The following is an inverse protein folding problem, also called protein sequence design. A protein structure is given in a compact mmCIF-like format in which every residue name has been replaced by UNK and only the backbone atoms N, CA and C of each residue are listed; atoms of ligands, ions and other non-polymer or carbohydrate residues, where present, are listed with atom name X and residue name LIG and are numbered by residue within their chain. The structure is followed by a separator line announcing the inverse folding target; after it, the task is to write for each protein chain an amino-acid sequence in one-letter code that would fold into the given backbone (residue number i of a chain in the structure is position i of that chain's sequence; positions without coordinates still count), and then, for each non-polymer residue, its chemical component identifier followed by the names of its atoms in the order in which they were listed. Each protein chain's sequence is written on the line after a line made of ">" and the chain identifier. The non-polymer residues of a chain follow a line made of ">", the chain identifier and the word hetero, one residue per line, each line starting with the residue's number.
data_IF_731320273934
#
_entry.id   IF_731320273934
#
_cell.length_a   1.000
_cell.length_b   1.000
_cell.length_c   1.000
_cell.angle_alpha   90.00
_cell.angle_beta   90.00
_cell.angle_gamma   90.00
#
_symmetry.space_group_name_H-M   'P 1'
#
loop_
_entity.id
_entity.type
_entity.pdbx_description
1 polymer ?
#
# COMPACT_ATOMS: atom_id res chain seq x y z
N UNK A 1 -11.46 6.20 55.08
CA UNK A 1 -12.47 6.99 55.62
C UNK A 1 -13.40 7.71 54.62
N UNK A 2 -12.78 8.93 54.43
CA UNK A 2 -13.49 10.38 53.51
C UNK A 2 -13.72 9.65 52.38
N UNK A 3 -13.18 9.69 51.35
CA UNK A 3 -13.92 9.07 50.07
C UNK A 3 -15.32 8.56 50.41
N UNK A 4 -15.54 7.57 51.10
CA UNK A 4 -16.51 6.27 51.66
C UNK A 4 -17.80 7.64 52.06
N UNK A 5 -17.55 8.80 52.33
CA UNK A 5 -18.47 9.49 52.96
C UNK A 5 -19.10 10.68 51.72
N UNK A 6 -18.56 10.37 50.64
CA UNK A 6 -18.87 11.11 49.54
C UNK A 6 -19.89 10.36 49.04
N UNK A 7 -20.68 11.12 48.09
CA UNK A 7 -22.10 10.82 47.25
C UNK A 7 -21.25 10.81 45.43
N UNK A 8 -22.14 9.46 44.71
CA UNK A 8 -21.81 9.93 43.22
C UNK A 8 -20.52 10.03 42.61
N UNK A 9 -20.08 11.02 41.83
CA UNK A 9 -19.26 11.04 41.19
C UNK A 9 -17.96 11.29 41.94
N UNK A 10 -18.29 12.40 43.48
CA UNK A 10 -16.95 12.79 44.11
C UNK A 10 -16.52 11.85 45.02
N UNK A 11 -17.22 10.73 45.18
CA UNK A 11 -16.74 9.31 45.52
C UNK A 11 -15.20 8.82 44.47
N UNK A 12 -16.20 8.40 43.45
CA UNK A 12 -15.38 7.96 42.42
C UNK A 12 -13.89 8.68 42.55
N UNK A 13 -14.16 9.79 41.69
CA UNK A 13 -13.27 10.69 41.85
C UNK A 13 -11.95 10.36 43.43
N UNK A 14 -12.34 10.24 44.11
CA UNK A 14 -11.68 10.58 45.62
C UNK A 14 -10.91 9.18 45.69
N UNK A 15 -11.49 7.82 45.57
CA UNK A 15 -10.88 6.75 45.39
C UNK A 15 -10.05 6.49 44.51
N UNK A 16 -10.44 7.15 43.54
CA UNK A 16 -9.43 7.14 41.77
C UNK A 16 -8.24 7.83 42.76
N UNK A 17 -8.23 9.06 42.82
CA UNK A 17 -6.92 9.79 43.52
C UNK A 17 -6.27 8.97 44.29
N UNK A 18 -6.82 8.41 45.11
CA UNK A 18 -6.49 7.89 46.79
C UNK A 18 -5.60 6.56 46.11
N UNK A 19 -5.92 5.67 45.16
CA UNK A 19 -5.65 4.52 44.15
C UNK A 19 -4.42 4.70 43.95
N UNK A 20 -4.13 6.20 42.90
CA UNK A 20 -3.03 6.13 42.57
C UNK A 20 -2.05 6.54 43.24
N UNK A 21 -2.73 7.34 44.52
CA UNK A 21 -1.51 8.42 45.36
C UNK A 21 -0.88 7.26 46.96
N UNK A 22 -1.35 6.39 46.85
CA UNK A 22 -0.86 5.24 47.85
C UNK A 22 -0.51 4.10 46.96
N UNK A 23 -0.69 4.00 45.24
CA UNK A 23 0.03 2.76 44.83
C UNK A 23 -0.71 1.45 45.26
N UNK A 24 -2.21 1.68 45.11
CA UNK A 24 -2.88 0.63 46.14
C UNK A 24 -4.19 0.21 45.25
N UNK A 25 -4.22 0.04 44.23
CA UNK A 25 -5.19 -0.34 43.22
C UNK A 25 -6.45 -1.08 43.53
N UNK A 26 -6.61 -1.94 45.32
CA UNK A 26 -7.87 -1.92 46.00
C UNK A 26 -8.79 -1.55 46.24
N UNK A 27 -8.24 -0.22 46.27
CA UNK A 27 -9.31 1.29 46.59
C UNK A 27 -10.38 1.25 45.72
N UNK A 28 -10.15 0.75 44.25
CA UNK A 28 -10.87 0.54 43.42
C UNK A 28 -11.91 0.01 43.72
N UNK A 29 -11.94 -1.46 44.04
CA UNK A 29 -12.68 -2.63 44.54
C UNK A 29 -13.84 -1.82 45.78
N UNK A 30 -13.48 -0.50 46.55
CA UNK A 30 -14.77 0.10 46.96
C UNK A 30 -15.91 0.81 46.30
N UNK A 31 -15.97 0.72 44.86
CA UNK A 31 -16.85 1.52 44.18
C UNK A 31 -17.38 0.32 43.83
N UNK A 32 -19.23 0.59 43.72
CA UNK A 32 -20.29 -0.27 43.72
C UNK A 32 -20.55 -0.28 42.31
N UNK A 33 -20.05 0.73 41.51
CA UNK A 33 -20.56 0.63 40.05
C UNK A 33 -19.10 0.25 39.20
N UNK A 34 -19.63 -0.62 38.36
CA UNK A 34 -18.63 -1.41 37.38
C UNK A 34 -17.87 -1.07 36.56
N UNK A 35 -17.99 0.63 35.83
CA UNK A 35 -18.08 1.34 35.13
C UNK A 35 -16.72 1.80 35.55
N UNK A 36 -17.24 2.60 37.00
CA UNK A 36 -16.43 3.33 37.35
C UNK A 36 -15.44 2.56 38.29
N UNK A 37 -15.46 1.17 38.68
CA UNK A 37 -14.18 0.45 39.02
C UNK A 37 -13.33 0.08 37.70
N UNK A 38 -13.54 0.06 37.32
CA UNK A 38 -13.16 -0.25 35.82
C UNK A 38 -11.75 0.49 35.38
N UNK A 39 -12.15 2.08 35.16
CA UNK A 39 -11.85 3.25 35.03
C UNK A 39 -10.70 3.49 36.04
N UNK A 40 -11.17 3.52 37.54
CA UNK A 40 -9.90 3.59 38.04
C UNK A 40 -9.09 2.89 37.91
N UNK A 41 -9.23 1.20 38.64
CA UNK A 41 -8.22 0.27 37.95
C UNK A 41 -7.50 0.64 36.65
N UNK A 42 -7.89 1.08 35.38
CA UNK A 42 -7.11 1.72 34.19
C UNK A 42 -6.46 2.91 34.75
N UNK A 43 -6.67 4.03 35.22
CA UNK A 43 -6.19 4.99 35.52
C UNK A 43 -5.02 5.08 36.14
N UNK A 44 -5.34 3.97 37.46
CA UNK A 44 -4.28 3.54 38.63
C UNK A 44 -3.05 2.81 37.40
N UNK A 45 -3.23 1.79 37.15
CA UNK A 45 -2.21 1.24 36.18
C UNK A 45 -1.66 2.37 34.86
N UNK A 46 -2.38 2.94 34.44
CA UNK A 46 -1.84 4.17 33.87
C UNK A 46 -0.89 4.98 34.73
N UNK A 47 -0.97 5.26 35.75
CA UNK A 47 -0.62 6.79 36.47
C UNK A 47 0.77 6.48 37.56
N UNK A 48 1.10 4.80 37.73
CA UNK A 48 1.80 4.41 38.33
C UNK A 48 2.99 3.18 37.54
N UNK A 49 4.39 3.63 37.47
CA UNK A 49 5.02 2.23 37.32
C UNK A 49 5.41 1.41 37.91
N UNK A 50 4.67 1.57 39.25
CA UNK A 50 4.48 0.18 40.28
C UNK A 50 3.93 -0.55 40.24
N UNK A 51 2.61 -0.55 39.03
CA UNK A 51 1.61 -1.28 38.90
C UNK A 51 1.94 -2.25 37.80
N UNK A 52 3.14 -3.34 37.83
CA UNK A 52 3.60 -4.24 36.85
C UNK A 52 2.67 -5.81 36.90
N UNK A 53 1.84 -5.73 37.55
CA UNK A 53 1.60 -7.43 37.66
C UNK A 53 0.47 -7.26 36.74
N UNK A 54 0.17 -8.24 35.58
CA UNK A 54 -1.09 -8.09 34.27
C UNK A 54 -2.43 -8.72 35.11
N UNK A 55 -2.04 -9.45 35.99
CA UNK A 55 -3.52 -9.98 36.79
C UNK A 55 -4.28 -8.66 37.59
N UNK A 56 -3.72 -7.31 37.86
CA UNK A 56 -4.70 -6.40 37.92
C UNK A 56 -6.06 -6.31 36.68
N UNK A 57 -5.49 -6.13 35.55
CA UNK A 57 -6.75 -6.86 34.95
C UNK A 57 -7.58 -7.16 34.51
N UNK A 58 -7.53 -8.36 35.07
CA UNK A 58 -8.38 -9.55 35.31
C UNK A 58 -9.17 -9.16 36.32
N UNK A 59 -8.83 -7.89 36.78
CA UNK A 59 -10.36 -7.32 37.65
C UNK A 59 -10.90 -6.44 37.34
N UNK A 60 -11.04 -6.39 36.00
CA UNK A 60 -11.90 -5.08 35.43
C UNK A 60 -13.00 -6.64 34.62
N UNK A 61 -13.92 -5.94 35.10
CA UNK A 61 -15.30 -6.90 34.88
C UNK A 61 -16.26 -6.77 33.80
N UNK A 62 -17.34 -6.87 32.96
CA UNK A 62 -18.26 -6.62 32.17
C UNK A 62 -18.98 -6.13 32.97
N UNK A 63 -19.97 -4.65 32.29
CA UNK A 63 -20.65 -3.79 32.69
C UNK A 63 -22.27 -4.81 32.65
N UNK A 64 -23.06 -4.94 33.54
CA UNK A 64 -24.09 -5.72 33.63
C UNK A 64 -23.80 -7.19 32.99
N UNK A 65 -22.85 -8.05 33.03
CA UNK A 65 -22.37 -8.89 32.84
C UNK A 65 -22.07 -9.27 31.27
N UNK A 66 -21.95 -8.39 30.57
CA UNK A 66 -22.15 -8.29 28.86
C UNK A 66 -20.65 -8.15 28.74
N UNK A 67 -19.79 -9.37 27.87
CA UNK A 67 -18.73 -9.07 27.54
C UNK A 67 -18.38 -8.49 26.10
N UNK A 68 -19.56 -7.98 25.45
CA UNK A 68 -19.94 -7.21 24.38
C UNK A 68 -19.42 -6.19 24.51
N UNK A 69 -19.59 -5.62 25.21
CA UNK A 69 -19.79 -3.94 25.38
C UNK A 69 -18.32 -3.41 25.21
N UNK A 70 -18.67 -2.06 24.49
CA UNK A 70 -17.10 -1.40 23.89
C UNK A 70 -16.13 -1.13 25.14
N UNK A 71 -17.16 -0.78 26.57
CA UNK A 71 -16.34 0.02 27.18
C UNK A 71 -15.50 -1.36 28.14
N UNK A 72 -15.85 -2.35 28.18
CA UNK A 72 -15.57 -3.73 28.93
C UNK A 72 -13.98 -4.05 28.18
N UNK A 73 -14.10 -3.94 26.57
CA UNK A 73 -13.29 -4.44 25.73
C UNK A 73 -12.10 -3.73 25.98
N UNK A 74 -12.31 -2.19 25.58
CA UNK A 74 -11.84 -1.46 25.84
C UNK A 74 -10.81 -0.37 27.09
N UNK A 75 -11.80 -0.69 28.50
CA UNK A 75 -10.93 -0.88 29.77
C UNK A 75 -10.29 -1.78 30.00
N UNK A 76 -10.46 -3.23 29.59
CA UNK A 76 -9.38 -4.34 29.79
C UNK A 76 -7.93 -4.06 28.94
N UNK A 77 -8.27 -4.13 27.72
CA UNK A 77 -7.27 -3.78 26.65
C UNK A 77 -6.36 -2.54 26.92
N UNK A 78 -6.97 -1.58 27.96
CA UNK A 78 -5.88 0.35 27.98
C UNK A 78 -5.28 -0.64 29.31
N UNK A 79 -5.75 -1.62 29.80
CA UNK A 79 -5.20 -1.86 31.69
C UNK A 79 -3.70 -2.62 30.82
N UNK A 80 -4.07 -3.73 30.36
CA UNK A 80 -2.60 -4.60 29.39
C UNK A 80 -1.94 -3.68 28.66
N UNK A 81 -2.05 -2.83 27.57
CA UNK A 81 -1.28 -2.09 27.30
C UNK A 81 -0.56 -1.05 28.27
N UNK A 82 -0.89 -0.52 29.19
CA UNK A 82 -0.72 0.43 30.15
C UNK A 82 0.89 -0.43 31.29
N UNK A 83 0.20 -1.81 31.33
CA UNK A 83 1.66 -2.31 32.69
C UNK A 83 2.53 -3.07 30.77
N UNK A 84 2.12 -3.51 30.26
CA UNK A 84 3.33 -3.46 28.53
C UNK A 84 3.88 -2.57 28.89
N UNK A 85 3.52 -1.37 28.74
CA UNK A 85 4.09 -0.02 28.89
C UNK A 85 5.45 -0.05 29.93
N UNK A 86 4.88 -0.24 31.43
CA UNK A 86 5.84 -0.51 32.68
C UNK A 86 6.27 -1.39 32.21
N UNK A 87 6.53 -2.67 31.95
CA UNK A 87 7.30 -3.99 32.31
C UNK A 87 8.06 -4.29 30.53
N UNK A 88 7.69 -3.48 29.43
CA UNK A 88 8.20 -3.77 28.53
C UNK A 88 7.79 -5.04 27.84
N UNK A 89 6.71 -5.55 28.41
CA UNK A 89 7.05 -7.38 27.96
C UNK A 89 5.78 -7.71 27.04
N UNK A 90 6.36 -7.47 26.01
CA UNK A 90 5.28 -7.61 24.13
C UNK A 90 4.65 -8.81 24.71
N UNK A 91 4.95 -9.90 25.26
CA UNK A 91 3.78 -11.31 25.28
C UNK A 91 2.75 -10.96 25.90
N UNK A 92 2.38 -9.69 26.64
CA UNK A 92 1.15 -9.48 26.84
C UNK A 92 0.26 -9.32 25.36
N UNK A 93 0.91 -8.53 24.43
CA UNK A 93 0.09 -9.03 23.25
C UNK A 93 -1.17 -10.34 23.31
N UNK A 94 -0.99 -10.93 23.37
CA UNK A 94 -1.57 -12.25 23.68
C UNK A 94 -3.18 -12.26 24.07
N UNK A 95 -3.12 -11.49 25.55
CA UNK A 95 -4.13 -11.34 26.30
C UNK A 95 -5.37 -10.71 25.37
N UNK A 96 -4.74 -9.90 24.81
CA UNK A 96 -5.43 -8.86 23.69
C UNK A 96 -6.57 -9.59 22.75
N UNK A 97 -7.51 -9.04 22.44
CA UNK A 97 -8.70 -9.04 21.57
C UNK A 97 -7.92 -9.41 20.04
N UNK A 98 -8.30 -9.89 18.93
CA UNK A 98 -7.78 -9.87 17.22
C UNK A 98 -8.17 -8.13 17.32
N UNK A 99 -8.91 -7.51 17.18
CA UNK A 99 -9.20 -6.30 16.87
C UNK A 99 -8.38 -5.10 17.83
N UNK A 100 -8.06 -5.87 18.92
CA UNK A 100 -7.20 -4.69 19.73
C UNK A 100 -5.36 -5.18 19.52
N UNK A 101 -5.36 -6.03 18.59
CA UNK A 101 -3.98 -6.62 18.60
C UNK A 101 -2.99 -5.34 17.71
N UNK A 102 -3.49 -4.94 17.20
CA UNK A 102 -3.47 -4.12 16.36
C UNK A 102 -2.62 -2.74 17.36
N UNK A 103 -3.06 -2.34 18.23
CA UNK A 103 -2.49 -1.63 19.45
C UNK A 103 -0.88 -2.27 20.04
N UNK A 104 -0.81 -3.82 20.07
CA UNK A 104 0.35 -3.84 20.07
C UNK A 104 1.46 -3.66 19.18
N UNK A 105 1.16 -3.20 18.19
CA UNK A 105 2.27 -2.74 16.70
C UNK A 105 2.50 -1.25 17.30
N UNK A 106 1.22 -0.42 17.68
CA UNK A 106 1.64 0.64 18.31
C UNK A 106 2.42 0.74 19.44
N UNK A 107 1.98 -0.32 20.79
CA UNK A 107 3.15 -0.08 21.89
C UNK A 107 4.21 -0.63 21.34
N UNK A 108 5.17 -1.51 20.17
CA UNK A 108 6.09 -2.12 20.24
C UNK A 108 6.73 -0.67 19.51
N UNK A 109 6.31 0.00 18.52
CA UNK A 109 6.76 1.22 17.94
C UNK A 109 6.87 2.22 18.75
N UNK A 110 6.25 2.48 20.18
CA UNK A 110 6.39 3.60 20.94
C UNK A 110 7.50 2.83 21.49
N UNK A 111 8.10 1.80 22.07
CA UNK A 111 9.12 1.12 22.62
C UNK A 111 10.89 1.34 21.79
N UNK A 112 10.36 1.94 20.48
CA UNK A 112 11.51 1.84 19.41
C UNK A 112 12.27 3.22 20.09
N UNK A 113 13.79 3.26 19.34
CA UNK A 113 14.45 3.87 19.56
C UNK A 113 14.15 5.46 19.04
N UNK A 114 13.64 5.24 17.80
CA UNK A 114 12.52 6.15 16.99
C UNK A 114 11.41 5.94 16.86
N UNK A 115 10.06 6.25 17.85
CA UNK A 115 9.01 5.99 17.91
C UNK A 115 8.47 6.76 16.97
N UNK A 116 8.32 8.30 15.97
CA UNK A 116 7.77 8.86 15.11
C UNK A 116 8.32 7.47 13.58
N UNK A 117 9.06 7.35 13.95
CA UNK A 117 9.49 6.50 12.43
C UNK A 117 9.13 4.92 12.51
N UNK A 118 8.98 4.12 13.81
CA UNK A 118 8.24 3.27 14.16
C UNK A 118 7.04 2.90 13.60
N UNK A 119 5.95 4.31 14.31
CA UNK A 119 4.61 4.49 14.04
C UNK A 119 4.91 4.68 12.77
N UNK A 120 5.04 5.49 11.65
CA UNK A 120 5.13 5.74 10.17
C UNK A 120 4.86 4.21 9.27
N UNK A 121 5.69 3.46 9.83
CA UNK A 121 5.87 2.05 9.19
C UNK A 121 4.89 1.13 9.48
N UNK A 122 3.85 1.63 10.36
CA UNK A 122 2.87 0.64 10.75
C UNK A 122 1.35 0.46 9.55
N UNK A 123 0.96 -0.55 9.05
CA UNK A 123 0.56 -1.15 7.89
C UNK A 123 -0.82 -0.58 8.04
N UNK A 124 -1.68 -0.60 8.87
CA UNK A 124 -3.21 -0.10 9.07
C UNK A 124 -3.03 1.80 9.40
N UNK A 125 -3.37 2.26 8.45
CA UNK A 125 -3.82 4.03 8.24
C UNK A 125 -4.25 4.38 9.81
N UNK A 126 -5.10 4.04 10.31
CA UNK A 126 -5.84 4.11 11.77
C UNK A 126 -4.71 3.84 12.74
N UNK A 127 -4.05 2.86 12.61
CA UNK A 127 -3.28 2.31 13.93
C UNK A 127 -2.17 3.53 13.77
N UNK A 128 -1.69 3.43 12.66
CA UNK A 128 -1.11 4.84 12.34
C UNK A 128 -1.36 5.75 12.89
N UNK A 129 -2.14 6.59 12.29
CA UNK A 129 -2.71 7.68 13.08
C UNK A 129 -2.66 7.91 14.36
N UNK A 130 -3.19 6.64 15.13
CA UNK A 130 -3.67 6.36 16.59
C UNK A 130 -2.15 6.81 17.26
N UNK A 131 -0.69 5.95 16.47
CA UNK A 131 0.57 5.90 17.22
C UNK A 131 0.93 7.27 17.12
N UNK A 132 1.19 8.05 16.15
CA UNK A 132 1.75 9.45 15.82
C UNK A 132 0.89 10.05 16.59
N UNK A 133 -0.41 10.21 16.99
CA UNK A 133 -1.39 11.25 17.56
C UNK A 133 -1.07 10.64 19.04
N UNK A 134 -1.21 9.61 19.79
CA UNK A 134 -0.07 9.69 20.89
C UNK A 134 1.48 10.07 21.40
N UNK A 135 2.24 9.57 20.30
CA UNK A 135 3.27 10.20 20.34
C UNK A 135 3.63 11.68 20.21
N UNK A 136 2.51 12.72 19.56
CA UNK A 136 2.70 13.75 19.42
C UNK A 136 2.11 14.71 20.29
N UNK A 137 1.20 14.18 21.40
CA UNK A 137 0.43 14.70 22.66
C UNK A 137 1.55 14.41 23.68
N UNK A 138 1.98 13.13 23.71
CA UNK A 138 3.28 12.65 24.68
C UNK A 138 4.58 13.23 24.85
N UNK A 139 4.73 13.82 23.65
CA UNK A 139 6.31 15.03 23.56
C UNK A 139 5.55 16.15 23.88
N UNK A 140 4.50 16.33 22.84
CA UNK A 140 4.23 17.66 23.29
C UNK A 140 4.62 18.18 21.58
N UNK A 141 4.70 17.69 21.00
CA UNK A 141 5.10 17.80 19.50
C UNK A 141 4.51 18.27 18.76
N UNK A 142 4.07 19.62 18.11
CA UNK A 142 3.21 19.73 17.03
C UNK A 142 3.92 19.32 15.85
N UNK A 143 5.18 18.90 15.33
CA UNK A 143 5.17 18.82 13.93
C UNK A 143 4.65 17.47 13.84
N UNK A 144 4.79 16.27 14.89
CA UNK A 144 4.20 15.41 14.83
C UNK A 144 2.39 15.25 14.52
N UNK A 145 2.11 15.97 15.03
CA UNK A 145 0.49 16.52 14.80
C UNK A 145 -0.04 16.76 13.26
N UNK A 146 1.31 17.28 12.32
CA UNK A 146 1.28 17.21 11.01
C UNK A 146 1.33 16.17 10.08
N UNK A 147 2.09 15.46 10.57
CA UNK A 147 1.68 13.78 10.09
C UNK A 147 0.73 13.06 10.55
N UNK A 148 -0.13 13.20 10.73
CA UNK A 148 -1.90 13.06 10.57
C UNK A 148 -2.32 12.99 9.67
N UNK A 149 -3.33 11.90 9.17
CA UNK A 149 -3.98 11.68 7.97
C UNK A 149 -4.81 13.11 7.10
N UNK A 150 -5.12 13.88 7.88
CA UNK A 150 -6.20 14.60 7.73
C UNK A 150 -6.31 15.81 8.25
N UNK A 151 -7.02 17.16 7.96
CA UNK A 151 -6.97 18.77 8.30
C UNK A 151 -7.47 18.32 9.27
N UNK A 152 -8.41 17.45 9.77
CA UNK A 152 -9.50 17.60 10.99
C UNK A 152 -8.59 17.48 12.29
N UNK A 153 -7.74 15.98 11.75
CA UNK A 153 -7.16 15.42 12.79
C UNK A 153 -6.25 15.70 13.49
N UNK A 154 -5.73 16.56 12.32
CA UNK A 154 -4.19 17.79 12.31
C UNK A 154 -4.64 18.35 13.80
N UNK A 155 -5.51 19.06 13.13
CA UNK A 155 -6.46 20.28 14.12
C UNK A 155 -7.25 19.52 15.15
N UNK A 156 -7.18 18.44 15.63
CA UNK A 156 -7.88 17.77 17.05
C UNK A 156 -6.73 17.58 17.48
N UNK A 157 -5.50 17.24 17.27
CA UNK A 157 -5.03 16.77 17.35
C UNK A 157 -3.51 18.38 17.85
N UNK A 158 -3.27 19.19 17.11
CA UNK A 158 -3.11 20.49 17.64
C UNK A 158 -3.50 20.92 18.93
N UNK A 159 -5.25 21.18 18.72
CA UNK A 159 -5.72 21.81 19.84
C UNK A 159 -5.64 21.69 21.03
N UNK A 160 -5.69 19.88 21.16
CA UNK A 160 -5.27 19.01 22.58
C UNK A 160 -4.39 19.67 22.81
N UNK A 161 -3.03 19.92 22.25
CA UNK A 161 -1.93 20.09 22.49
C UNK A 161 -2.11 21.85 22.78
N UNK A 162 -2.65 22.49 22.63
CA UNK A 162 -2.94 24.02 23.45
C UNK A 162 -3.59 24.02 24.76
N UNK A 163 -4.78 23.19 24.81
CA UNK A 163 -5.63 23.31 25.69
C UNK A 163 -5.34 22.35 27.06
N UNK A 164 -4.42 21.14 26.90
CA UNK A 164 -3.67 20.75 28.12
C UNK A 164 -4.94 19.79 28.23
N UNK A 165 -5.99 19.76 27.63
CA UNK A 165 -7.30 18.74 28.12
C UNK A 165 -6.90 16.96 28.34
N UNK A 166 -7.36 16.47 29.70
CA UNK A 166 -7.00 15.23 29.92
C UNK A 166 -7.86 14.54 28.96
N UNK A 167 -7.06 13.45 27.97
CA UNK A 167 -7.98 13.29 27.17
C UNK A 167 -9.25 12.83 26.89
N UNK A 168 -10.15 13.17 26.84
CA UNK A 168 -11.39 12.33 26.14
C UNK A 168 -11.43 12.05 25.10
N UNK A 169 -11.32 11.64 24.11
CA UNK A 169 -11.42 10.48 22.65
C UNK A 169 -11.83 11.67 21.72
N UNK A 170 -10.94 12.78 21.45
CA UNK A 170 -11.49 13.20 20.02
C UNK A 170 -10.23 12.65 18.81
N UNK A 171 -9.21 12.60 19.28
CA UNK A 171 -8.15 11.80 18.27
C UNK A 171 -8.45 10.83 18.03
N UNK A 172 -8.72 9.73 18.91
CA UNK A 172 -9.21 8.40 18.42
C UNK A 172 -10.85 8.07 17.36
N UNK A 173 -11.81 9.47 17.90
CA UNK A 173 -12.69 9.08 17.07
C UNK A 173 -12.51 10.44 16.04
N UNK A 174 -11.72 11.14 15.69
CA UNK A 174 -10.99 11.48 14.07
C UNK A 174 -10.40 10.44 13.54
N UNK A 175 -9.77 9.69 14.05
CA UNK A 175 -9.06 8.43 13.62
C UNK A 175 -9.88 7.51 13.24
N UNK A 176 -11.12 7.68 13.49
CA UNK A 176 -12.41 6.31 13.36
C UNK A 176 -13.38 7.25 11.96
N UNK A 177 -13.57 8.39 12.40
CA UNK A 177 -14.68 8.82 11.61
C UNK A 177 -14.22 9.35 9.89
N UNK A 178 -13.03 9.16 9.45
CA UNK A 178 -13.17 10.13 7.90
C UNK A 178 -12.04 9.54 7.70
N UNK A 179 -12.36 7.88 7.19
CA UNK A 179 -10.55 7.35 6.32
C UNK A 179 -11.46 6.75 4.86
N UNK A 180 -12.39 6.88 4.74
CA UNK A 180 -13.24 6.22 3.72
C UNK A 180 -14.60 7.23 3.00
N UNK A 181 -13.95 7.88 2.05
CA UNK A 181 -14.62 9.06 1.68
C UNK A 181 -15.62 8.15 0.43
N UNK A 182 -16.70 8.17 0.46
CA UNK A 182 -17.34 7.76 -0.98
C UNK A 182 -18.54 8.70 -1.16
N UNK A 183 -18.06 9.66 -2.10
CA UNK A 183 -18.88 10.72 -2.50
C UNK A 183 -19.79 10.53 -3.40
N UNK A 184 -20.16 9.33 -4.33
CA UNK A 184 -20.80 9.32 -5.28
C UNK A 184 -21.65 8.03 -4.79
N UNK A 185 -21.48 7.70 -4.10
CA UNK A 185 -22.49 6.49 -2.85
C UNK A 185 -22.46 5.14 -3.83
N UNK A 186 -21.49 4.83 -4.46
CA UNK A 186 -21.27 3.05 -4.81
C UNK A 186 -21.18 2.37 -4.18
N UNK A 187 -20.40 2.72 -2.81
CA UNK A 187 -19.85 1.79 -1.86
C UNK A 187 -18.28 1.32 -2.04
N UNK A 188 -17.80 2.07 -3.25
CA UNK A 188 -16.52 2.08 -2.99
C UNK A 188 -16.11 3.56 -2.41
N UNK A 189 -14.71 3.26 -2.32
CA UNK A 189 -14.07 4.72 -1.22
C UNK A 189 -12.58 5.36 -1.78
N UNK A 190 -12.87 6.54 -2.11
CA UNK A 190 -11.23 6.73 -2.28
C UNK A 190 -10.15 6.61 -1.90
N UNK A 191 -9.93 6.29 -0.52
CA UNK A 191 -8.91 6.02 0.18
C UNK A 191 -8.59 4.64 0.76
N UNK A 192 -6.94 4.24 -0.21
CA UNK A 192 -6.78 3.07 0.22
C UNK A 192 -7.26 2.54 1.84
N UNK A 193 -7.59 1.41 1.85
CA UNK A 193 -7.29 0.38 3.23
C UNK A 193 -8.72 0.48 3.74
N UNK A 194 -9.56 1.26 3.01
CA UNK A 194 -10.96 0.76 3.31
C UNK A 194 -11.66 -0.62 3.38
N UNK A 195 -13.01 -0.96 3.34
CA UNK A 195 -13.54 -2.45 3.29
C UNK A 195 -13.84 -2.46 1.97
N UNK A 196 -13.65 -1.74 1.18
CA UNK A 196 -13.29 -1.69 -0.42
C UNK A 196 -11.97 -1.50 -1.12
N UNK A 197 -11.59 -2.10 -2.13
CA UNK A 197 -10.39 -2.05 -3.19
C UNK A 197 -10.61 -0.12 -3.51
N UNK A 198 -9.49 0.83 -3.84
CA UNK A 198 -9.92 1.87 -4.01
C UNK A 198 -10.85 2.50 -5.34
N UNK A 199 -11.30 3.36 -5.32
CA UNK A 199 -11.85 4.31 -5.81
C UNK A 199 -11.48 5.06 -7.06
N UNK A 200 -11.16 4.92 -8.24
CA UNK A 200 -10.73 5.49 -9.55
C UNK A 200 -11.37 6.62 -9.72
N UNK A 201 -12.68 6.80 -9.31
CA UNK A 201 -13.34 8.05 -9.09
C UNK A 201 -14.36 8.45 -8.62
N UNK A 202 -14.06 8.73 -7.60
CA UNK A 202 -15.03 8.69 -6.04
C UNK A 202 -16.37 9.91 -6.72
N UNK A 203 -16.36 10.84 -8.13
CA UNK A 203 -17.06 11.57 -8.34
C UNK A 203 -18.36 10.87 -9.29
N UNK A 204 -17.91 9.67 -9.65
CA UNK A 204 -19.17 9.45 -10.69
C UNK A 204 -19.22 7.09 -10.17
N UNK A 205 -20.51 7.22 -9.39
CA UNK A 205 -21.06 5.81 -9.07
C UNK A 205 -21.16 4.50 -10.74
N UNK A 206 -20.59 4.92 -11.75
CA UNK A 206 -20.43 4.10 -12.66
C UNK A 206 -18.77 3.84 -12.81
N UNK A 207 -17.93 4.19 -12.44
CA UNK A 207 -16.65 3.87 -12.60
C UNK A 207 -15.93 3.29 -10.50
N UNK A 208 -16.27 1.99 -10.66
CA UNK A 208 -15.87 1.36 -9.33
C UNK A 208 -15.25 -0.13 -9.29
N UNK A 209 -14.30 -0.21 -8.10
CA UNK A 209 -13.64 -1.86 -8.14
C UNK A 209 -14.37 -3.09 -8.59
N UNK A 210 -16.35 -2.50 -8.39
CA UNK A 210 -17.55 -3.67 -8.40
C UNK A 210 -17.91 -3.55 -9.98
N UNK A 211 -17.59 -2.74 -11.01
CA UNK A 211 -18.37 -2.43 -11.79
C UNK A 211 -17.86 -3.59 -13.05
N UNK A 212 -19.14 -3.90 -13.70
CA UNK A 212 -18.14 -4.58 -14.99
C UNK A 212 -17.64 -3.34 -16.19
N UNK A 213 -16.66 -3.76 -16.78
CA UNK A 213 -16.29 -2.65 -17.72
C UNK A 213 -17.02 -2.59 -18.80
N UNK A 214 -17.24 -1.76 -19.88
CA UNK A 214 -17.54 -1.43 -20.61
C UNK A 214 -16.81 -0.93 -21.56
N UNK A 215 -16.42 -2.06 -22.61
CA UNK A 215 -15.67 -2.66 -23.62
C UNK A 215 -15.37 -2.03 -24.68
N UNK A 216 -15.69 -0.08 -24.84
CA UNK A 216 -15.75 0.99 -26.01
C UNK A 216 -15.69 2.06 -25.47
N UNK A 217 -15.79 2.54 -24.37
CA UNK A 217 -15.97 4.00 -23.95
C UNK A 217 -14.64 4.53 -23.75
N UNK A 218 -13.85 3.87 -23.64
CA UNK A 218 -12.26 4.53 -23.69
C UNK A 218 -12.15 4.62 -21.98
N UNK A 219 -12.83 4.27 -21.28
CA UNK A 219 -12.83 4.70 -19.39
C UNK A 219 -12.69 3.05 -18.27
N UNK A 220 -11.50 2.94 -17.76
CA UNK A 220 -11.60 2.02 -17.01
C UNK A 220 -12.73 2.19 -15.96
N UNK A 221 -13.65 1.49 -16.11
CA UNK A 221 -15.04 1.52 -14.93
C UNK A 221 -14.67 0.54 -14.12
N UNK A 222 -13.85 -0.47 -13.91
CA UNK A 222 -13.84 -1.36 -13.00
C UNK A 222 -12.53 -1.04 -12.12
N UNK A 223 -12.09 -0.02 -12.00
CA UNK A 223 -10.81 0.11 -11.30
C UNK A 223 -9.64 -0.42 -11.20
N UNK A 224 -9.72 -1.80 -12.41
CA UNK A 224 -8.45 -2.71 -12.34
C UNK A 224 -7.10 -2.46 -13.24
N UNK A 225 -7.03 -1.11 -13.89
CA UNK A 225 -5.82 -0.06 -14.60
C UNK A 225 -6.02 -0.85 -16.13
N UNK A 226 -7.30 -1.35 -16.68
CA UNK A 226 -7.23 -2.36 -17.99
C UNK A 226 -8.32 -1.19 -18.67
N UNK A 227 -8.13 -1.06 -19.46
CA UNK A 227 -9.57 -0.31 -20.16
C UNK A 227 -9.40 -0.67 -21.88
N UNK A 228 -10.92 -0.91 -21.77
CA UNK A 228 -11.66 -1.26 -22.77
C UNK A 228 -11.23 -2.82 -23.36
N UNK A 229 -10.71 -3.15 -24.69
CA UNK A 229 -10.14 -4.25 -25.06
C UNK A 229 -8.67 -4.76 -24.54
N UNK A 230 -8.28 -4.09 -23.47
CA UNK A 230 -6.90 -4.49 -22.74
C UNK A 230 -7.44 -5.12 -21.41
N UNK A 231 -8.94 -5.05 -20.84
CA UNK A 231 -9.34 -5.05 -19.73
C UNK A 231 -9.77 -6.99 -19.81
N UNK A 232 -9.65 -8.10 -18.98
CA UNK A 232 -10.22 -9.13 -19.21
C UNK A 232 -11.68 -9.56 -18.92
N UNK A 233 -12.38 -8.52 -18.69
CA UNK A 233 -13.60 -8.40 -18.56
C UNK A 233 -14.39 -8.86 -19.68
N UNK A 234 -13.32 -7.73 -20.84
CA UNK A 234 -13.57 -7.54 -22.44
C UNK A 234 -13.17 -8.86 -23.26
N UNK A 235 -12.82 -9.51 -23.08
CA UNK A 235 -11.84 -10.94 -23.39
C UNK A 235 -13.34 -11.27 -24.57
N UNK A 236 -14.46 -11.06 -24.49
CA UNK A 236 -15.54 -11.87 -25.31
C UNK A 236 -16.30 -10.80 -25.74
N UNK A 237 -16.26 -9.75 -25.48
CA UNK A 237 -16.72 -8.56 -26.14
C UNK A 237 -16.85 -8.76 -28.02
N UNK A 238 -17.88 -8.97 -28.61
CA UNK A 238 -17.86 -8.25 -29.86
C UNK A 238 -16.92 -7.31 -30.61
N UNK A 239 -17.18 -5.84 -29.56
CA UNK A 239 -16.20 -4.76 -29.82
C UNK A 239 -14.62 -4.95 -29.47
N UNK A 240 -14.17 -6.26 -28.66
CA UNK A 240 -12.94 -6.77 -28.36
C UNK A 240 -12.13 -7.72 -29.50
N UNK A 241 -13.34 -8.55 -30.39
CA UNK A 241 -13.16 -9.23 -32.08
C UNK A 241 -11.95 -8.87 -32.14
N UNK A 242 -10.58 -8.95 -31.36
CA UNK A 242 -9.10 -8.80 -32.30
C UNK A 242 -7.86 -9.04 -31.23
N UNK A 243 -8.43 -10.32 -29.95
CA UNK A 243 -7.49 -10.55 -28.86
C UNK A 243 -7.21 -11.57 -29.32
N UNK A 244 -6.95 -11.95 -30.19
CA UNK A 244 -5.99 -13.44 -30.66
C UNK A 244 -4.57 -12.82 -30.37
N UNK A 245 -3.76 -13.68 -30.04
CA UNK A 245 -2.47 -13.34 -29.98
C UNK A 245 -2.00 -13.13 -30.93
N UNK A 246 -1.18 -12.13 -31.29
CA UNK A 246 -0.68 -11.57 -32.01
C UNK A 246 0.69 -12.26 -32.83
N UNK A 247 1.71 -11.90 -33.53
CA UNK A 247 3.07 -12.23 -34.07
C UNK A 247 3.36 -11.33 -34.93
N UNK A 248 3.98 -10.42 -34.04
CA UNK A 248 4.78 -9.41 -35.41
C UNK A 248 6.17 -9.93 -35.83
N UNK A 249 6.24 -10.75 -37.00
CA UNK A 249 7.50 -11.71 -38.23
C UNK A 249 8.50 -9.92 -38.69
N UNK A 250 9.65 -10.42 -38.57
CA UNK A 250 10.87 -9.87 -38.74
C UNK A 250 11.95 -10.16 -39.47
N UNK A 251 12.59 -9.87 -40.75
CA UNK A 251 13.81 -10.59 -40.96
C UNK A 251 14.71 -9.03 -40.74
N UNK A 252 15.78 -10.03 -39.83
CA UNK A 252 16.96 -9.35 -39.74
C UNK A 252 17.59 -8.47 -40.58
N UNK A 253 18.45 -7.42 -40.46
CA UNK A 253 18.85 -6.65 -41.16
C UNK A 253 19.90 -7.36 -42.27
N UNK A 254 20.13 -8.58 -41.42
CA UNK A 254 21.30 -9.61 -42.82
C UNK A 254 20.65 -10.61 -43.31
N UNK A 255 19.12 -10.54 -43.34
CA UNK A 255 18.71 -11.07 -43.91
C UNK A 255 18.81 -12.88 -43.88
N UNK A 256 19.62 -12.95 -43.16
CA UNK A 256 19.56 -14.30 -42.54
C UNK A 256 18.80 -15.28 -41.39
N UNK A 257 18.49 -14.50 -40.72
CA UNK A 257 17.30 -14.38 -39.21
C UNK A 257 15.62 -14.06 -39.40
N UNK A 258 14.44 -15.00 -39.14
CA UNK A 258 13.61 -14.46 -38.78
C UNK A 258 13.48 -14.16 -37.78
N UNK A 259 12.88 -13.33 -37.02
CA UNK A 259 12.82 -12.92 -35.57
C UNK A 259 10.90 -12.70 -35.85
N UNK A 260 10.49 -13.53 -34.71
CA UNK A 260 9.09 -13.54 -34.47
C UNK A 260 8.75 -12.67 -32.88
N UNK A 261 8.05 -11.73 -32.76
CA UNK A 261 7.89 -11.50 -31.40
C UNK A 261 6.56 -11.54 -31.34
N UNK A 262 6.14 -12.49 -30.57
CA UNK A 262 4.46 -13.05 -30.00
C UNK A 262 3.84 -11.98 -28.92
N UNK A 263 2.67 -11.42 -29.20
CA UNK A 263 2.18 -10.56 -28.56
C UNK A 263 1.12 -11.93 -27.81
N UNK A 264 0.58 -11.89 -26.32
CA UNK A 264 -0.34 -12.10 -25.60
C UNK A 264 -1.74 -11.95 -25.94
N UNK A 265 -1.79 -10.88 -25.69
CA UNK A 265 -2.98 -9.76 -25.89
C UNK A 265 -3.91 -9.43 -27.28
N UNK A 266 -2.46 -9.79 -28.43
CA UNK A 266 -2.95 -9.41 -29.62
C UNK A 266 -2.28 -7.83 -30.08
N UNK A 267 -1.61 -7.15 -29.18
CA UNK A 267 -0.78 -5.73 -28.91
C UNK A 267 -0.20 -5.59 -30.47
N UNK A 268 0.45 -6.39 -30.59
CA UNK A 268 1.13 -6.04 -31.84
C UNK A 268 0.53 -6.16 -33.10
N UNK A 269 0.87 -5.02 -33.79
CA UNK A 269 0.29 -4.92 -35.48
C UNK A 269 1.68 -5.24 -36.70
N UNK A 270 2.36 -4.29 -36.47
CA UNK A 270 3.30 -4.11 -37.46
C UNK A 270 4.68 -3.55 -37.32
N UNK A 271 5.57 -3.57 -37.99
CA UNK A 271 6.96 -3.26 -37.55
C UNK A 271 7.19 -2.11 -38.67
N UNK A 272 8.43 -1.19 -38.37
CA UNK A 272 8.87 -0.34 -39.34
C UNK A 272 10.41 -0.32 -38.67
N UNK A 273 11.59 -0.29 -39.59
CA UNK A 273 12.73 0.03 -39.25
C UNK A 273 12.77 1.36 -39.95
N UNK A 274 13.05 2.06 -38.67
CA UNK A 274 13.06 4.07 -38.49
C UNK A 274 15.04 4.48 -38.91
N UNK A 275 15.34 5.16 -39.85
CA UNK A 275 16.56 5.43 -40.28
C UNK A 275 16.93 6.39 -39.06
N UNK A 276 18.54 6.20 -38.77
CA UNK A 276 18.91 6.61 -38.10
C UNK A 276 18.60 8.45 -38.24
N UNK A 277 19.03 8.49 -39.48
CA UNK A 277 18.56 10.26 -39.75
C UNK A 277 16.75 10.31 -39.68
N UNK A 278 16.35 10.02 -38.76
CA UNK A 278 14.65 10.30 -38.50
C UNK A 278 14.61 9.94 -37.01
N UNK A 279 15.71 9.68 -36.58
CA UNK A 279 16.10 9.47 -34.75
C UNK A 279 16.47 10.83 -34.61
N UNK A 280 15.64 11.21 -33.46
CA UNK A 280 17.00 12.18 -33.01
C UNK A 280 17.78 12.09 -32.02
N UNK A 281 18.85 10.92 -32.36
CA UNK A 281 19.93 10.17 -31.91
C UNK A 281 20.48 9.13 -32.40
N UNK A 282 21.40 9.05 -32.11
CA UNK A 282 22.06 7.68 -32.85
C UNK A 282 22.19 6.20 -32.29
N UNK A 283 21.82 5.43 -33.25
CA UNK A 283 21.80 3.76 -33.18
C UNK A 283 23.30 3.44 -33.02
N UNK A 284 24.37 3.84 -33.11
CA UNK A 284 25.82 3.87 -32.69
C UNK A 284 26.44 2.58 -33.85
N UNK A 285 26.10 3.15 -35.07
CA UNK A 285 26.58 2.98 -36.45
C UNK A 285 25.33 1.32 -36.87
N UNK A 286 24.45 1.05 -36.43
CA UNK A 286 23.46 0.17 -37.03
C UNK A 286 22.34 0.72 -38.29
N UNK A 287 22.57 2.23 -38.34
CA UNK A 287 21.99 2.69 -38.94
C UNK A 287 20.29 3.15 -38.89
N UNK A 288 19.38 1.45 -38.70
CA UNK A 288 17.73 1.95 -38.07
C UNK A 288 17.56 1.31 -36.84
N UNK A 289 16.34 1.50 -36.48
CA UNK A 289 15.36 1.15 -35.18
C UNK A 289 14.50 0.10 -35.24
N UNK A 290 14.43 -1.18 -35.12
CA UNK A 290 13.15 -1.77 -35.51
C UNK A 290 12.04 -1.39 -34.25
N UNK A 291 10.97 -0.48 -34.84
CA UNK A 291 9.86 -0.40 -33.93
C UNK A 291 9.11 -1.08 -34.02
N UNK A 292 8.50 -2.02 -33.26
CA UNK A 292 7.30 -2.65 -33.09
C UNK A 292 5.79 -1.64 -32.86
N UNK A 293 4.57 -1.57 -33.76
CA UNK A 293 3.90 -0.82 -32.98
C UNK A 293 2.95 -1.38 -32.65
N UNK A 294 2.32 -0.95 -31.59
CA UNK A 294 1.05 -1.30 -30.34
C UNK A 294 0.09 -0.23 -29.96
N UNK A 295 -0.71 -0.28 -31.31
CA UNK A 295 -2.01 0.91 -31.27
C UNK A 295 -2.65 1.59 -30.31
N UNK A 296 -2.56 0.42 -29.35
CA UNK A 296 -3.56 0.81 -28.23
C UNK A 296 -3.02 1.22 -26.77
N UNK A 297 -1.82 1.39 -27.41
CA UNK A 297 -0.69 2.30 -26.06
C UNK A 297 -0.50 3.40 -26.29
N UNK A 298 -0.28 4.16 -25.35
CA UNK A 298 0.01 5.83 -25.52
C UNK A 298 0.96 5.98 -26.14
N UNK A 299 1.30 7.32 -26.98
CA UNK A 299 2.40 7.26 -28.10
C UNK A 299 3.64 7.97 -26.50
N UNK A 300 2.75 8.26 -25.76
CA UNK A 300 3.82 8.59 -24.74
C UNK A 300 4.26 7.46 -24.17
N UNK A 301 5.71 6.88 -24.30
CA UNK A 301 5.62 5.74 -23.30
C UNK A 301 5.91 5.85 -21.92
N UNK A 302 6.10 7.16 -21.47
CA UNK A 302 6.16 7.51 -20.18
C UNK A 302 4.63 7.41 -19.33
N UNK A 303 3.68 6.83 -20.13
CA UNK A 303 2.26 6.97 -19.56
C UNK A 303 2.00 5.07 -19.46
N UNK A 304 3.11 4.22 -19.80
CA UNK A 304 2.68 3.35 -19.83
C UNK A 304 2.60 2.55 -18.57
N UNK A 305 1.33 1.88 -17.79
CA UNK A 305 1.95 1.41 -16.47
C UNK A 305 2.51 0.14 -16.02
N UNK A 306 2.76 -0.60 -17.20
CA UNK A 306 3.34 -1.78 -16.87
C UNK A 306 4.12 -2.28 -18.38
N UNK A 307 4.82 -3.20 -18.16
CA UNK A 307 5.62 -4.18 -19.53
C UNK A 307 5.12 -4.82 -20.27
N UNK A 308 4.90 -4.66 -21.62
CA UNK A 308 4.14 -5.61 -22.41
C UNK A 308 5.08 -7.13 -22.14
N UNK A 309 3.99 -8.06 -21.89
CA UNK A 309 4.89 -9.81 -21.78
C UNK A 309 5.25 -9.91 -23.83
N UNK A 310 6.63 -9.68 -24.07
CA UNK A 310 6.53 -10.45 -25.41
C UNK A 310 7.50 -11.23 -25.30
N UNK A 311 7.16 -12.71 -26.37
CA UNK A 311 7.65 -13.53 -26.60
C UNK A 311 8.43 -13.79 -27.94
N UNK A 312 9.82 -14.01 -27.55
CA UNK A 312 10.88 -13.94 -28.98
C UNK A 312 11.55 -15.06 -29.47
N UNK A 313 10.77 -15.70 -30.95
CA UNK A 313 11.57 -16.47 -31.36
C UNK A 313 12.38 -16.04 -32.52
N UNK A 314 13.58 -17.00 -32.93
CA UNK A 314 14.77 -16.49 -33.75
C UNK A 314 15.00 -17.97 -34.55
N UNK A 315 14.83 -17.89 -35.84
CA UNK A 315 14.90 -19.08 -36.71
C UNK A 315 15.83 -18.59 -37.97
N UNK A 316 16.86 -19.48 -38.46
CA UNK A 316 17.65 -19.28 -39.33
C UNK A 316 18.74 -20.20 -39.81
N UNK A 317 19.54 -20.27 -40.82
CA UNK A 317 20.50 -21.69 -41.02
C UNK A 317 21.91 -21.25 -39.95
N UNK A 318 22.20 -22.31 -38.96
CA UNK A 318 23.27 -22.09 -38.15
C UNK A 318 22.98 -21.10 -37.04
N UNK A 319 22.08 -20.70 -36.72
CA UNK A 319 21.80 -20.06 -35.67
C UNK A 319 22.34 -20.73 -34.36
N UNK A 320 23.13 -20.62 -33.43
CA UNK A 320 23.89 -21.17 -32.50
C UNK A 320 23.05 -20.81 -30.55
N UNK A 321 23.14 -19.58 -30.86
CA UNK A 321 22.10 -18.45 -29.68
C UNK A 321 22.06 -17.63 -29.97
N UNK A 322 20.93 -17.13 -29.20
CA UNK A 322 21.00 -15.12 -28.81
C UNK A 322 20.45 -14.56 -27.33
N UNK A 323 20.75 -13.47 -27.78
CA UNK A 323 20.40 -12.67 -26.24
C UNK A 323 19.54 -11.14 -26.52
N UNK A 324 18.57 -11.15 -25.71
CA UNK A 324 17.80 -9.41 -25.79
C UNK A 324 18.40 -8.97 -24.49
N UNK A 325 18.63 -8.06 -23.99
CA UNK A 325 19.04 -7.11 -22.99
C UNK A 325 18.36 -5.51 -23.25
N UNK A 326 17.97 -4.94 -22.09
CA UNK A 326 17.44 -3.17 -22.01
C UNK A 326 18.81 -3.06 -22.28
N UNK A 327 18.90 -1.92 -22.90
CA UNK A 327 19.59 -0.78 -23.11
C UNK A 327 19.60 0.07 -21.69
N UNK A 328 20.71 0.28 -21.02
CA UNK A 328 20.54 1.04 -20.06
C UNK A 328 20.34 2.58 -20.81
N UNK A 329 19.38 3.65 -19.96
CA UNK A 329 19.74 4.70 -19.91
C UNK A 329 21.11 5.47 -20.06
N UNK A 330 21.79 4.88 -19.41
CA UNK A 330 23.61 5.39 -19.37
C UNK A 330 23.86 4.57 -21.07
N UNK A 331 23.95 5.50 -21.87
CA UNK A 331 24.84 5.87 -23.18
C UNK A 331 26.37 5.38 -23.08
N UNK A 332 26.43 3.77 -23.17
CA UNK A 332 27.80 2.76 -22.88
C UNK A 332 27.61 1.63 -22.43
N UNK A 333 27.88 1.17 -24.14
CA UNK A 333 27.93 -0.38 -24.52
C UNK A 333 29.22 -1.03 -23.69
N UNK A 334 30.03 -0.25 -22.96
CA UNK A 334 31.00 -1.19 -22.23
C UNK A 334 30.67 -0.87 -20.63
N UNK A 335 29.22 -0.11 -21.08
CA UNK A 335 28.32 -0.62 -19.03
C UNK A 335 27.77 -2.28 -19.16
N UNK A 336 28.73 -3.03 -18.86
CA UNK A 336 28.50 -4.63 -19.44
C UNK A 336 27.65 -5.22 -18.03
N UNK A 337 27.27 -4.35 -17.28
CA UNK A 337 26.74 -4.47 -15.91
C UNK A 337 24.93 -4.49 -16.08
N UNK A 338 24.65 -4.60 -17.08
CA UNK A 338 22.92 -5.21 -17.27
C UNK A 338 23.40 -6.75 -16.93
N UNK A 339 22.96 -7.12 -15.24
CA UNK A 339 22.60 -8.21 -14.84
C UNK A 339 21.53 -9.36 -15.06
N UNK A 340 20.81 -8.26 -16.66
CA UNK A 340 19.38 -8.78 -16.44
C UNK A 340 19.23 -8.93 -18.17
N UNK A 341 19.60 -10.33 -19.09
CA UNK A 341 19.34 -10.66 -20.49
C UNK A 341 18.36 -11.83 -20.36
N UNK A 342 17.84 -12.09 -21.83
CA UNK A 342 16.79 -12.91 -21.76
C UNK A 342 17.61 -14.09 -23.11
N UNK A 343 17.32 -15.37 -23.11
CA UNK A 343 17.60 -16.17 -23.85
C UNK A 343 17.37 -17.31 -24.02
N UNK A 344 15.94 -17.39 -23.29
CA UNK A 344 15.04 -18.71 -23.85
C UNK A 344 13.98 -17.71 -24.50
N UNK A 345 13.07 -19.66 -25.12
CA UNK A 345 11.80 -19.04 -26.19
C UNK A 345 10.58 -19.16 -25.28
N UNK A 346 10.71 -19.82 -23.97
CA UNK A 346 9.54 -19.69 -23.33
C UNK A 346 8.98 -18.96 -22.52
N UNK A 347 9.67 -18.15 -22.18
CA UNK A 347 8.97 -16.82 -21.02
C UNK A 347 9.08 -15.12 -21.55
N UNK A 348 7.84 -14.87 -21.53
CA UNK A 348 7.43 -13.86 -22.08
C UNK A 348 8.38 -12.83 -21.53
N UNK A 349 9.20 -11.64 -22.29
CA UNK A 349 10.27 -10.52 -21.88
C UNK A 349 9.39 -9.44 -21.68
N UNK A 350 9.76 -8.84 -20.67
CA UNK A 350 8.90 -7.67 -19.64
C UNK A 350 9.77 -6.60 -20.59
N UNK A 351 8.80 -6.13 -21.80
CA UNK A 351 9.53 -4.70 -22.50
C UNK A 351 8.53 -3.41 -22.24
N UNK A 352 9.24 -2.55 -22.09
CA UNK A 352 8.57 -0.98 -22.11
C UNK A 352 8.61 -0.32 -22.54
N UNK A 353 7.73 0.73 -23.35
CA UNK A 353 8.32 1.42 -24.51
C UNK A 353 8.97 2.65 -24.38
N UNK A 354 9.21 2.67 -22.94
CA UNK A 354 10.68 4.13 -22.77
C UNK A 354 11.87 3.51 -23.12
N UNK A 355 12.17 1.72 -23.21
CA UNK A 355 13.48 1.54 -23.23
C UNK A 355 13.54 0.88 -24.85
N UNK A 356 15.02 0.83 -25.21
CA UNK A 356 15.55 0.32 -25.82
C UNK A 356 16.08 -0.92 -25.91
N UNK A 357 15.76 -2.41 -26.84
CA UNK A 357 16.28 -3.55 -26.46
C UNK A 357 17.64 -3.60 -27.09
N UNK A 358 18.62 -4.89 -27.21
CA UNK A 358 19.43 -5.17 -27.66
C UNK A 358 19.55 -6.55 -28.04
N UNK A 359 18.72 -7.14 -29.42
CA UNK A 359 18.49 -8.65 -29.60
C UNK A 359 19.90 -8.71 -30.21
N UNK A 360 21.07 -9.30 -30.03
CA UNK A 360 21.85 -10.47 -30.17
C UNK A 360 21.88 -11.93 -31.13
N UNK A 361 22.35 -12.04 -31.93
CA UNK A 361 22.09 -13.57 -32.95
C UNK A 361 23.19 -13.89 -33.26
N UNK A 362 24.16 -15.09 -32.70
CA UNK A 362 25.04 -15.75 -32.46
C UNK A 362 25.37 -16.88 -33.40
N UNK A 363 25.36 -16.78 -34.63
CA UNK A 363 25.80 -17.89 -35.76
C UNK A 363 26.52 -19.16 -35.18
N UNK A 364 27.18 -20.22 -35.43
CA UNK A 364 27.84 -20.91 -35.46
C UNK A 364 29.22 -20.80 -36.31
N UNK A 365 28.89 -19.94 -37.16
CA UNK A 365 30.35 -19.07 -37.57
C UNK A 365 29.78 -17.64 -38.91
N UNK A 366 31.02 -17.36 -38.32
CA UNK A 366 30.85 -15.70 -38.61
C UNK A 366 30.67 -14.55 -37.40
N UNK A 367 30.72 -13.44 -38.24
CA UNK A 367 29.85 -12.27 -37.16
C UNK A 367 28.62 -12.65 -36.65
N UNK A 368 28.35 -11.93 -35.45
CA UNK A 368 26.92 -12.03 -34.72
C UNK A 368 25.67 -10.77 -35.61
N UNK A 369 24.65 -10.84 -35.76
CA UNK A 369 24.32 -9.95 -36.04
C UNK A 369 23.61 -9.46 -34.64
N UNK A 370 23.12 -8.08 -34.67
CA UNK A 370 21.82 -7.33 -33.39
C UNK A 370 21.19 -6.52 -34.40
N UNK A 371 19.73 -6.48 -33.47
CA UNK A 371 18.55 -5.10 -33.76
C UNK A 371 18.73 -4.34 -32.65
N UNK A 372 18.45 -3.27 -32.88
CA UNK A 372 17.41 -2.66 -31.79
C UNK A 372 16.15 -2.37 -31.88
N UNK A 373 15.56 -2.52 -30.60
CA UNK A 373 13.98 -2.57 -30.95
C UNK A 373 13.80 -1.72 -29.95
N UNK A 374 12.33 -0.86 -30.27
CA UNK A 374 11.78 0.23 -29.20
C UNK A 374 10.28 -0.77 -29.55
N UNK A 375 9.42 -0.75 -28.71
CA UNK A 375 7.87 -0.55 -28.75
C UNK A 375 7.44 0.62 -28.63
N UNK A 376 6.65 1.02 -29.64
CA UNK A 376 5.50 2.26 -29.79
C UNK A 376 4.15 2.24 -30.32
N UNK A 377 4.09 3.11 -29.01
CA UNK A 377 2.08 3.20 -28.84
C UNK A 377 1.84 4.54 -30.04
N UNK A 378 0.60 4.35 -30.59
CA UNK A 378 -0.74 5.05 -31.88
C UNK A 378 -1.69 5.69 -30.89
N UNK A 379 -1.94 5.45 -29.55
CA UNK A 379 -3.21 5.99 -28.92
C UNK A 379 -2.97 7.56 -28.74
N UNK A 380 -3.28 8.86 -29.07
CA UNK A 380 -3.59 10.18 -28.75
C UNK A 380 -4.05 10.41 -27.27
#
# INVERSE_FOLDING_TARGET
>A
SDCAAQSGDAAQLCFMAMAVKLENPDLCMSLTNESARNQCIVRSVRASSGFTDPTLCDRIVPIDGDTSKVDFRFDYSMCVLSVMRHTNDLTLCQKLDADLRAWCDVASALLEEEPARACSLLESSAVRCECLGMLALAGGDRALCGSLPNTETQNACTTQLINAQPVPNPIFKACQETLCVDADSDGSFAEAGCDSPVDCRDDDSRIHPERDEVCDDGIDNDCNEAVDCADVGCRNDPKCENTQPSEVVVTDHSGAYTIAFGFAGGEGTSHRFIPESELGFSVYGWGELLAISLPNFPKDPSLWDSAVPVTVTISGAGLKSWRIYPASNSWDPASRNVSTYWDTTTDAIPMRGDRYYWLDIYPESGPYASEVIQLQGALE
#
